data_IF_380053162819
#
_entry.id   IF_380053162819
#
_cell.length_a   1.000
_cell.length_b   1.000
_cell.length_c   1.000
_cell.angle_alpha   90.00
_cell.angle_beta   90.00
_cell.angle_gamma   90.00
#
_symmetry.space_group_name_H-M   'P 1'
#
loop_
_entity.id
_entity.type
_entity.pdbx_description
1 polymer ?
#
# COMPACT_ATOMS: atom_id res chain seq x y z
N UNK A 1 -27.17 25.53 9.90
CA UNK A 1 -26.20 25.54 10.97
C UNK A 1 -26.65 24.47 11.98
N UNK A 2 -26.17 23.27 11.86
CA UNK A 2 -27.02 22.07 12.91
C UNK A 2 -26.77 21.91 14.37
N UNK A 3 -27.04 22.25 15.47
CA UNK A 3 -26.77 22.60 16.90
C UNK A 3 -25.97 21.40 17.50
N UNK A 4 -24.70 21.40 17.96
CA UNK A 4 -23.72 20.85 18.31
C UNK A 4 -24.22 19.60 19.36
N UNK A 5 -24.50 20.70 20.00
CA UNK A 5 -25.64 20.23 21.48
C UNK A 5 -27.08 19.72 21.32
N UNK A 6 -27.67 19.63 20.16
CA UNK A 6 -28.77 18.70 19.79
C UNK A 6 -28.16 17.52 19.15
N UNK A 7 -26.86 17.69 18.60
CA UNK A 7 -26.07 16.48 18.06
C UNK A 7 -25.84 15.55 19.19
N UNK A 8 -25.41 16.00 19.97
CA UNK A 8 -24.53 15.40 21.08
C UNK A 8 -25.70 14.61 21.65
N UNK A 9 -26.94 15.74 22.24
CA UNK A 9 -27.92 14.69 23.09
C UNK A 9 -28.60 13.78 22.41
N UNK A 10 -28.78 13.31 20.85
CA UNK A 10 -29.21 12.57 20.13
C UNK A 10 -28.50 11.08 20.02
N UNK A 11 -27.09 11.77 19.70
CA UNK A 11 -25.62 10.74 19.83
C UNK A 11 -25.35 9.93 21.23
N UNK A 12 -26.08 10.39 22.36
CA UNK A 12 -25.96 9.82 23.16
C UNK A 12 -24.40 10.34 24.39
N UNK A 13 -23.78 11.59 23.40
CA UNK A 13 -22.68 12.01 23.70
C UNK A 13 -22.16 13.56 24.05
N UNK A 14 -21.33 14.16 24.14
CA UNK A 14 -21.12 15.09 24.92
C UNK A 14 -20.40 16.14 23.63
N UNK A 15 -20.24 17.57 23.85
CA UNK A 15 -19.52 18.16 22.94
C UNK A 15 -18.35 18.48 23.41
N UNK A 16 -17.22 17.99 22.33
CA UNK A 16 -16.04 18.66 22.39
C UNK A 16 -14.74 19.34 21.37
N UNK A 17 -15.11 20.48 21.65
CA UNK A 17 -14.34 21.39 20.63
C UNK A 17 -15.41 22.13 19.78
N UNK A 18 -14.87 21.40 18.11
CA UNK A 18 -16.08 21.51 17.36
C UNK A 18 -16.86 20.25 16.46
N UNK A 19 -16.84 19.30 17.33
CA UNK A 19 -17.39 17.98 17.56
C UNK A 19 -18.03 17.39 18.53
N UNK A 20 -18.41 15.70 18.52
CA UNK A 20 -18.82 15.48 19.21
C UNK A 20 -18.31 14.09 19.85
N UNK A 21 -18.06 13.94 21.22
CA UNK A 21 -17.55 12.71 21.54
C UNK A 21 -18.61 11.48 21.91
N UNK A 22 -19.18 10.35 21.10
CA UNK A 22 -20.05 9.64 21.93
C UNK A 22 -19.19 8.16 22.39
N UNK A 23 -20.31 7.30 22.73
CA UNK A 23 -19.78 5.86 22.82
C UNK A 23 -19.46 4.85 21.38
N UNK A 24 -18.38 4.34 21.41
CA UNK A 24 -18.23 3.68 20.16
C UNK A 24 -19.08 2.22 20.15
N UNK A 25 -19.16 1.98 18.88
CA UNK A 25 -20.03 0.44 18.45
C UNK A 25 -19.67 -0.35 19.85
N UNK A 26 -21.01 -1.16 19.93
CA UNK A 26 -20.74 -2.01 21.46
C UNK A 26 -19.84 -1.59 22.38
N UNK A 27 -19.71 -0.86 22.89
CA UNK A 27 -18.81 -0.07 24.28
C UNK A 27 -19.77 0.65 25.04
N UNK A 28 -19.78 0.61 26.45
CA UNK A 28 -20.65 1.05 27.29
C UNK A 28 -21.41 2.69 26.99
N UNK A 29 -22.30 2.55 27.46
CA UNK A 29 -22.91 3.97 27.38
C UNK A 29 -22.18 5.62 28.18
N UNK A 30 -21.42 5.18 28.70
CA UNK A 30 -20.18 5.99 29.40
C UNK A 30 -18.95 5.88 28.63
N UNK A 31 -19.33 5.65 27.67
CA UNK A 31 -17.98 5.14 26.88
C UNK A 31 -17.59 6.27 25.74
N UNK A 32 -16.48 7.55 25.23
CA UNK A 32 -16.54 8.25 25.05
C UNK A 32 -15.18 8.17 23.82
N UNK A 33 -14.91 7.14 23.43
CA UNK A 33 -13.62 6.48 22.52
C UNK A 33 -14.29 7.35 21.15
N UNK A 34 -15.27 7.25 20.59
CA UNK A 34 -16.03 7.63 19.15
C UNK A 34 -15.91 9.59 18.84
N UNK A 35 -15.11 10.15 18.67
CA UNK A 35 -14.89 11.59 17.99
C UNK A 35 -15.35 11.62 16.51
N UNK A 36 -16.59 12.89 16.27
CA UNK A 36 -17.42 12.74 15.34
C UNK A 36 -17.17 14.75 14.82
N UNK A 37 -16.56 14.63 13.76
CA UNK A 37 -16.43 16.13 13.40
C UNK A 37 -17.78 16.24 12.23
N UNK A 38 -18.80 17.51 11.92
CA UNK A 38 -19.87 17.54 11.09
C UNK A 38 -19.61 18.74 10.36
N UNK A 39 -19.06 18.21 8.69
CA UNK A 39 -19.00 19.13 8.14
C UNK A 39 -20.36 19.25 6.64
N UNK A 40 -21.27 20.24 6.94
CA UNK A 40 -22.87 20.62 6.45
C UNK A 40 -23.20 19.01 6.95
N UNK A 41 -23.77 18.36 5.51
CA UNK A 41 -24.60 17.28 5.68
C UNK A 41 -24.16 15.99 5.53
N UNK A 42 -21.96 16.22 5.56
CA UNK A 42 -21.45 14.63 5.86
C UNK A 42 -21.22 15.06 7.37
N UNK A 43 -20.41 13.68 7.65
CA UNK A 43 -19.34 13.65 8.89
C UNK A 43 -18.15 12.60 8.41
N UNK A 44 -17.09 12.86 9.75
CA UNK A 44 -15.78 12.13 9.26
C UNK A 44 -16.20 11.34 11.08
N UNK A 45 -15.77 10.62 11.21
CA UNK A 45 -15.29 9.60 12.31
C UNK A 45 -13.83 9.36 12.76
N UNK A 46 -13.52 9.70 13.90
CA UNK A 46 -12.21 8.69 14.36
C UNK A 46 -12.73 8.02 15.80
N UNK A 47 -11.84 6.98 15.78
CA UNK A 47 -11.98 6.40 16.82
C UNK A 47 -10.90 5.79 18.05
N UNK A 48 -10.80 5.96 19.17
CA UNK A 48 -9.84 6.40 20.03
C UNK A 48 -9.51 4.69 20.84
N UNK A 49 -10.13 4.13 20.44
CA UNK A 49 -10.45 2.38 20.85
C UNK A 49 -9.67 1.51 20.04
N UNK A 50 -9.55 2.14 18.68
CA UNK A 50 -9.13 1.26 17.26
C UNK A 50 -10.70 1.01 16.88
N UNK A 51 -11.59 1.05 16.81
CA UNK A 51 -12.56 0.45 16.35
C UNK A 51 -13.28 0.80 14.76
N UNK A 52 -13.32 -0.13 13.95
CA UNK A 52 -13.67 -0.05 12.51
C UNK A 52 -14.18 1.63 11.86
N UNK A 53 -13.94 2.09 11.22
CA UNK A 53 -14.20 3.54 10.62
C UNK A 53 -15.64 3.69 10.19
N UNK A 54 -15.92 2.71 9.03
CA UNK A 54 -17.18 1.77 9.01
C UNK A 54 -17.80 1.65 10.03
N UNK A 55 -18.07 0.62 10.56
CA UNK A 55 -18.99 0.76 12.28
C UNK A 55 -19.34 1.99 12.88
N UNK A 56 -18.13 2.58 13.06
CA UNK A 56 -18.36 3.57 13.51
C UNK A 56 -19.52 4.71 13.08
N UNK A 57 -18.93 5.12 11.15
CA UNK A 57 -19.64 5.70 10.16
C UNK A 57 -21.41 5.27 10.22
N UNK A 58 -21.37 4.34 10.40
CA UNK A 58 -22.98 3.60 9.96
C UNK A 58 -23.72 3.41 11.94
N UNK A 59 -23.19 3.22 12.98
CA UNK A 59 -23.28 3.40 14.10
C UNK A 59 -23.83 4.67 14.40
N UNK A 60 -22.89 5.81 13.80
CA UNK A 60 -23.48 7.26 13.73
C UNK A 60 -25.23 7.61 12.82
N UNK A 61 -24.85 6.77 11.92
CA UNK A 61 -25.95 6.77 10.63
C UNK A 61 -26.84 6.81 11.40
N UNK A 62 -27.02 5.76 11.86
CA UNK A 62 -28.31 4.80 12.86
C UNK A 62 -29.23 5.87 13.65
N UNK A 63 -28.23 6.11 14.44
CA UNK A 63 -28.83 7.13 15.44
C UNK A 63 -29.36 8.42 15.06
N UNK A 64 -28.39 8.72 13.74
CA UNK A 64 -28.85 10.02 13.24
C UNK A 64 -30.38 10.12 12.32
N UNK A 65 -30.52 8.88 11.97
CA UNK A 65 -31.89 8.53 11.18
C UNK A 65 -31.64 8.86 9.83
N UNK A 66 -30.59 8.26 9.38
CA UNK A 66 -30.38 8.26 7.71
C UNK A 66 -31.31 7.04 7.69
N UNK A 67 -31.72 6.96 6.35
CA UNK A 67 -32.07 5.48 5.87
C UNK A 67 -30.81 4.61 5.74
N UNK A 68 -30.97 3.04 6.32
CA UNK A 68 -29.87 2.17 6.32
C UNK A 68 -30.07 2.12 4.92
N UNK A 69 -28.24 2.52 4.54
CA UNK A 69 -27.72 2.41 3.39
C UNK A 69 -27.28 0.70 3.36
N UNK A 70 -28.02 0.03 2.80
CA UNK A 70 -28.06 -1.26 2.83
C UNK A 70 -26.69 -1.31 1.11
N UNK A 71 -25.66 -1.23 1.48
CA UNK A 71 -24.52 -1.77 0.66
C UNK A 71 -24.93 -2.59 -0.65
N UNK A 72 -25.06 -2.47 -1.58
CA UNK A 72 -24.94 -3.29 -2.79
C UNK A 72 -23.81 -4.45 -2.23
N UNK A 73 -24.55 -5.71 -2.00
CA UNK A 73 -23.42 -6.68 -1.87
C UNK A 73 -21.81 -6.88 -1.58
N UNK A 74 -22.38 -7.09 0.25
CA UNK A 74 -20.89 -7.71 0.65
C UNK A 74 -19.42 -6.45 0.40
N UNK A 75 -19.21 -5.57 1.32
CA UNK A 75 -17.77 -4.96 1.57
C UNK A 75 -17.02 -6.28 1.47
N UNK A 76 -15.80 -6.06 0.59
CA UNK A 76 -14.89 -7.66 0.61
C UNK A 76 -14.01 -7.47 1.96
N UNK A 77 -14.32 -8.49 2.31
CA UNK A 77 -13.45 -9.08 3.70
C UNK A 77 -11.70 -8.60 2.61
N UNK A 78 -10.86 -8.85 4.09
CA UNK A 78 -9.24 -8.76 3.44
C UNK A 78 -8.83 -10.02 2.88
N UNK A 79 -10.05 -10.82 2.78
CA UNK A 79 -9.88 -12.39 1.95
C UNK A 79 -10.45 -11.80 0.56
N UNK A 80 -12.17 -11.40 0.80
CA UNK A 80 -12.73 -10.95 -0.48
C UNK A 80 -12.08 -9.86 -1.81
N UNK A 81 -11.20 -9.14 -1.23
CA UNK A 81 -10.20 -8.50 -1.87
C UNK A 81 -9.24 -8.76 -2.73
N UNK A 82 -8.80 -9.65 -1.81
CA UNK A 82 -7.52 -10.58 -2.46
C UNK A 82 -7.97 -11.87 -3.44
N UNK A 83 -9.30 -12.14 -2.98
CA UNK A 83 -9.82 -13.45 -4.24
C UNK A 83 -10.32 -12.21 -5.52
N UNK A 84 -10.36 -11.28 -5.38
CA UNK A 84 -10.74 -10.11 -6.44
C UNK A 84 -9.76 -9.54 -6.68
N UNK A 85 -8.43 -9.18 -6.64
CA UNK A 85 -6.96 -9.20 -6.66
C UNK A 85 -5.84 -10.15 -7.43
N UNK A 86 -6.91 -11.54 -6.74
CA UNK A 86 -5.98 -12.83 -7.37
C UNK A 86 -7.29 -13.16 -9.12
N UNK A 87 -8.11 -12.94 -9.52
CA UNK A 87 -9.22 -12.30 -10.63
C UNK A 87 -8.27 -11.98 -11.30
N UNK A 88 -7.96 -10.90 -11.30
CA UNK A 88 -7.43 -9.77 -12.38
C UNK A 88 -6.10 -10.37 -12.54
N UNK A 89 -5.50 -10.56 -11.60
CA UNK A 89 -3.64 -11.04 -11.85
C UNK A 89 -3.69 -12.03 -12.76
N UNK A 90 -5.20 -13.55 -12.76
CA UNK A 90 -5.16 -14.26 -13.71
C UNK A 90 -5.89 -14.10 -15.07
N UNK A 91 -6.56 -12.52 -15.18
CA UNK A 91 -7.33 -12.57 -16.22
C UNK A 91 -6.03 -11.86 -17.70
N UNK A 92 -4.88 -11.26 -16.60
CA UNK A 92 -3.61 -10.61 -17.33
C UNK A 92 -2.76 -11.27 -17.68
N UNK A 93 -1.98 -10.84 -18.76
CA UNK A 93 -0.90 -11.70 -19.71
C UNK A 93 0.46 -11.46 -19.89
N UNK A 94 1.43 -11.84 -20.05
CA UNK A 94 2.61 -11.06 -20.14
C UNK A 94 2.73 -9.90 -20.56
N UNK A 95 3.96 -9.16 -19.72
CA UNK A 95 4.01 -7.97 -19.59
C UNK A 95 4.82 -7.39 -20.97
N UNK A 96 5.72 -8.34 -22.05
CA UNK A 96 6.36 -8.60 -23.07
C UNK A 96 5.55 -8.14 -24.13
N UNK A 97 6.09 -7.44 -25.11
CA UNK A 97 5.11 -7.19 -26.11
C UNK A 97 3.93 -6.12 -26.24
N UNK A 98 3.97 -5.79 -25.28
CA UNK A 98 2.35 -5.11 -25.04
C UNK A 98 2.78 -3.41 -24.49
N UNK A 99 1.94 -3.11 -23.99
CA UNK A 99 1.89 -1.66 -23.72
C UNK A 99 2.73 -1.40 -22.41
N UNK A 100 2.68 -2.27 -22.06
CA UNK A 100 3.42 -2.08 -20.30
C UNK A 100 5.15 -2.16 -20.90
N UNK A 101 5.64 -3.00 -21.74
CA UNK A 101 6.70 -2.60 -22.07
C UNK A 101 7.21 -1.90 -23.37
N UNK A 102 6.11 -0.59 -23.46
CA UNK A 102 6.54 0.14 -24.24
C UNK A 102 6.26 1.56 -23.44
N UNK A 103 5.63 1.03 -22.37
CA UNK A 103 5.24 2.06 -21.62
C UNK A 103 6.87 2.32 -20.82
N UNK A 104 7.77 0.94 -19.86
CA UNK A 104 9.07 1.09 -19.51
C UNK A 104 10.29 1.57 -20.56
N UNK A 105 10.35 1.13 -21.82
CA UNK A 105 10.88 1.48 -22.68
C UNK A 105 11.01 3.08 -22.59
N UNK A 106 9.75 3.48 -22.65
CA UNK A 106 9.37 4.78 -23.01
C UNK A 106 10.23 5.94 -21.83
N UNK A 107 10.46 5.28 -20.23
CA UNK A 107 11.44 5.45 -19.48
C UNK A 107 12.64 4.99 -19.18
N UNK A 108 12.99 4.25 -20.24
CA UNK A 108 14.38 4.13 -20.44
C UNK A 108 14.76 2.81 -19.62
N UNK A 109 13.76 1.87 -18.82
CA UNK A 109 13.72 0.43 -18.83
C UNK A 109 13.33 -0.54 -18.93
N UNK A 110 13.63 -1.83 -19.05
CA UNK A 110 13.50 -2.93 -19.72
C UNK A 110 12.35 -3.49 -19.00
N UNK A 111 11.69 -4.62 -19.93
CA UNK A 111 10.99 -6.37 -18.94
C UNK A 111 11.98 -6.71 -18.95
N UNK A 112 12.55 -6.56 -17.91
CA UNK A 112 13.25 -7.81 -17.44
C UNK A 112 12.55 -9.43 -17.42
N UNK A 113 13.44 -10.82 -18.03
CA UNK A 113 12.98 -12.10 -18.38
C UNK A 113 12.49 -12.52 -16.80
N UNK A 114 13.17 -12.44 -15.92
CA UNK A 114 12.80 -12.61 -14.38
C UNK A 114 11.60 -11.67 -13.78
N UNK A 115 11.44 -10.60 -14.03
CA UNK A 115 10.29 -10.03 -13.37
C UNK A 115 8.72 -10.86 -13.73
N UNK A 116 8.79 -11.86 -13.62
CA UNK A 116 7.66 -12.46 -13.92
C UNK A 116 6.27 -12.09 -12.82
N UNK A 117 6.65 -11.53 -11.71
CA UNK A 117 6.18 -10.68 -11.18
C UNK A 117 5.13 -9.79 -11.57
N UNK A 118 5.43 -9.08 -12.70
CA UNK A 118 4.71 -7.86 -13.28
C UNK A 118 3.94 -8.13 -14.94
N UNK A 119 2.90 -7.92 -15.02
CA UNK A 119 1.30 -8.49 -16.11
C UNK A 119 1.24 -6.87 -16.88
N UNK A 120 0.59 -7.74 -17.87
CA UNK A 120 -0.62 -6.45 -18.56
C UNK A 120 -1.50 -6.92 -18.68
N UNK A 121 -2.98 -6.10 -18.08
CA UNK A 121 -4.16 -5.77 -18.12
C UNK A 121 -4.54 -4.92 -19.19
N UNK A 122 -5.61 -5.80 -20.38
CA UNK A 122 -6.20 -4.61 -21.15
C UNK A 122 -7.09 -3.46 -20.79
N UNK A 123 -7.77 -4.04 -19.89
CA UNK A 123 -8.90 -3.61 -19.09
C UNK A 123 -9.17 -3.71 -17.79
N UNK A 124 -8.48 -3.10 -17.20
CA UNK A 124 -7.91 -3.54 -15.12
C UNK A 124 -9.60 -2.50 -14.67
N UNK A 125 -9.95 -3.10 -13.95
CA UNK A 125 -10.92 -2.38 -13.31
C UNK A 125 -10.03 -0.91 -12.00
N UNK A 126 -10.09 -0.35 -12.74
CA UNK A 126 -9.41 0.97 -11.84
C UNK A 126 -10.29 2.21 -11.61
N UNK A 127 -10.24 2.64 -9.97
CA UNK A 127 -11.02 3.68 -9.50
C UNK A 127 -12.56 4.02 -10.14
N UNK A 128 -13.39 2.98 -11.06
CA UNK A 128 -14.46 2.60 -11.28
C UNK A 128 -14.42 2.87 -12.59
N UNK A 129 -13.31 2.72 -13.79
CA UNK A 129 -13.44 2.88 -14.98
C UNK A 129 -12.17 1.50 -15.36
N UNK A 130 -12.63 1.11 -16.64
CA UNK A 130 -11.71 -0.19 -17.07
C UNK A 130 -10.53 0.48 -18.33
N UNK A 131 -9.19 0.23 -17.58
CA UNK A 131 -8.00 0.74 -18.44
C UNK A 131 -7.12 -0.10 -18.43
N UNK A 132 -6.22 0.05 -19.82
CA UNK A 132 -4.74 -0.70 -20.11
C UNK A 132 -4.31 -0.33 -18.26
N UNK A 133 -3.44 -1.68 -17.86
CA UNK A 133 -2.27 -1.47 -16.73
C UNK A 133 -1.66 -2.39 -16.78
N UNK A 134 -0.39 -1.89 -15.90
CA UNK A 134 0.65 -2.82 -15.93
C UNK A 134 0.15 -3.30 -14.28
N UNK A 135 0.31 -4.58 -13.88
CA UNK A 135 -0.02 -5.30 -12.71
C UNK A 135 1.37 -5.61 -12.25
N UNK A 136 1.61 -5.78 -10.98
CA UNK A 136 2.78 -6.26 -10.26
C UNK A 136 1.96 -6.95 -8.97
N UNK A 137 2.24 -7.96 -9.15
CA UNK A 137 1.80 -9.32 -7.94
C UNK A 137 2.86 -8.96 -7.05
N UNK A 138 1.87 -8.63 -5.85
CA UNK A 138 2.38 -8.34 -4.29
C UNK A 138 2.28 -9.72 -3.58
N UNK A 139 3.39 -10.26 -2.87
CA UNK A 139 3.49 -11.48 -2.29
C UNK A 139 3.72 -11.17 -0.90
N UNK A 140 3.89 -12.24 -0.15
CA UNK A 140 4.41 -12.35 0.92
C UNK A 140 6.02 -12.29 1.28
N UNK A 141 6.85 -11.19 1.61
CA UNK A 141 7.96 -11.84 1.90
C UNK A 141 8.68 -12.91 1.85
N UNK A 142 8.20 -13.41 3.54
CA UNK A 142 8.67 -14.55 4.05
C UNK A 142 7.77 -15.95 3.06
N UNK A 143 6.87 -16.10 3.18
CA UNK A 143 5.85 -16.83 2.77
C UNK A 143 5.27 -17.26 0.63
N UNK A 144 5.97 -16.11 0.23
CA UNK A 144 5.99 -16.17 -1.33
C UNK A 144 4.32 -16.39 -1.79
N UNK A 145 3.32 -15.89 -0.65
CA UNK A 145 1.74 -16.24 -1.08
C UNK A 145 1.17 -15.11 -1.49
N UNK A 146 0.72 -14.73 -2.34
CA UNK A 146 -0.01 -13.98 -2.94
C UNK A 146 -0.91 -13.23 -1.99
N UNK A 147 -0.67 -11.88 -1.90
CA UNK A 147 -1.27 -10.82 -1.25
C UNK A 147 -2.14 -10.03 -1.55
N UNK A 148 -1.79 -9.06 -2.69
CA UNK A 148 -2.29 -8.24 -3.47
C UNK A 148 -1.74 -8.26 -4.90
N UNK A 149 -2.57 -6.76 -5.59
CA UNK A 149 -1.74 -6.03 -6.69
C UNK A 149 -1.67 -4.46 -6.15
N UNK A 150 -0.58 -4.30 -6.87
CA UNK A 150 0.05 -3.07 -7.65
C UNK A 150 -0.73 -2.92 -9.29
N UNK A 151 -1.48 -1.71 -9.51
CA UNK A 151 -1.76 -1.32 -10.35
C UNK A 151 -1.73 -0.41 -11.17
N UNK A 152 -0.73 -0.03 -11.86
CA UNK A 152 -0.42 1.14 -12.66
C UNK A 152 -1.20 1.36 -13.57
N UNK A 153 -1.81 2.78 -13.44
CA UNK A 153 -2.47 3.11 -14.84
C UNK A 153 -1.39 3.43 -15.87
N UNK A 154 -1.17 2.79 -17.25
CA UNK A 154 -0.10 3.30 -18.32
C UNK A 154 -0.41 5.11 -18.76
N UNK A 155 -1.68 5.51 -18.66
CA UNK A 155 -2.05 6.76 -19.05
C UNK A 155 -3.49 7.64 -18.83
N UNK A 156 -3.27 8.60 -18.47
CA UNK A 156 -2.43 9.40 -18.02
C UNK A 156 -1.92 8.41 -16.52
N UNK A 157 -0.38 8.37 -16.09
CA UNK A 157 0.41 7.73 -14.68
C UNK A 157 -0.80 7.97 -13.84
N UNK A 158 -1.42 6.78 -13.14
CA UNK A 158 -2.10 6.80 -11.45
C UNK A 158 -1.53 5.16 -11.20
N UNK A 159 -1.73 5.17 -9.71
CA UNK A 159 -1.73 4.27 -9.59
C UNK A 159 -2.60 3.61 -8.33
N UNK A 160 -2.85 2.32 -7.87
CA UNK A 160 -4.33 1.95 -7.13
C UNK A 160 -3.62 0.87 -6.34
N UNK A 161 -4.16 0.40 -5.56
CA UNK A 161 -3.91 -1.25 -4.99
C UNK A 161 -5.30 -1.79 -4.73
N UNK A 162 -4.55 -3.10 -4.45
CA UNK A 162 -5.71 -4.17 -4.49
C UNK A 162 -5.16 -5.08 -2.96
N UNK A 163 -5.80 -5.54 -2.01
CA UNK A 163 -5.39 -6.23 -1.35
C UNK A 163 -4.27 -5.62 -0.17
N UNK A 164 -3.39 -6.19 0.34
CA UNK A 164 -2.67 -5.76 1.33
C UNK A 164 -1.10 -5.84 0.87
N UNK A 165 -0.36 -4.95 1.33
CA UNK A 165 0.89 -4.23 1.00
C UNK A 165 2.29 -4.64 2.15
N UNK A 166 1.67 -5.26 3.24
CA UNK A 166 1.78 -4.62 4.76
C UNK A 166 3.20 -6.38 4.95
N UNK A 167 4.51 -6.49 4.68
CA UNK A 167 5.09 -7.60 4.89
C UNK A 167 5.15 -8.06 3.26
N UNK A 168 4.97 -7.50 2.52
CA UNK A 168 4.94 -8.37 1.13
C UNK A 168 5.50 -7.05 0.25
N UNK A 169 6.10 -7.66 -0.80
CA UNK A 169 6.77 -7.17 -1.95
C UNK A 169 6.77 -8.00 -3.15
N UNK A 170 6.83 -6.86 -4.37
CA UNK A 170 6.92 -7.25 -5.71
C UNK A 170 8.10 -7.63 -5.82
N UNK A 171 8.61 -9.00 -6.40
CA UNK A 171 9.79 -9.42 -6.10
C UNK A 171 10.07 -9.65 -8.25
N UNK A 172 11.09 -8.95 -8.43
CA UNK A 172 11.34 -8.41 -9.19
C UNK A 172 12.69 -9.62 -10.16
N UNK A 173 12.94 -9.88 -9.01
CA UNK A 173 13.85 -11.41 -9.21
C UNK A 173 13.46 -12.51 -8.45
N UNK A 174 13.89 -13.58 -8.92
CA UNK A 174 12.79 -14.55 -7.93
C UNK A 174 13.44 -15.12 -6.88
N UNK A 175 12.80 -15.93 -6.49
CA UNK A 175 12.97 -16.25 -4.74
C UNK A 175 14.28 -17.01 -4.90
N UNK A 176 14.41 -18.01 -5.93
CA UNK A 176 15.67 -18.87 -6.11
C UNK A 176 16.91 -18.01 -6.34
N UNK A 177 17.07 -16.84 -6.61
CA UNK A 177 18.08 -16.28 -6.79
C UNK A 177 18.54 -15.32 -5.77
N UNK A 178 17.86 -15.45 -4.59
CA UNK A 178 18.39 -15.21 -3.16
C UNK A 178 19.23 -16.03 -2.21
N UNK A 179 20.27 -15.84 -2.68
CA UNK A 179 21.01 -16.83 -1.39
C UNK A 179 21.38 -16.14 -0.69
N UNK A 180 22.64 -14.93 0.17
CA UNK A 180 23.21 -14.71 0.98
C UNK A 180 22.93 -13.17 1.19
N UNK A 181 22.30 -12.39 -0.06
CA UNK A 181 22.26 -11.24 -0.32
C UNK A 181 21.05 -11.11 -1.25
N UNK A 182 20.24 -10.10 -0.60
CA UNK A 182 18.98 -9.15 -1.47
C UNK A 182 19.24 -7.98 -1.28
N UNK A 183 18.59 -7.32 -2.69
CA UNK A 183 18.09 -5.62 -2.24
C UNK A 183 17.01 -5.51 -2.64
N UNK A 184 16.65 -4.64 -1.45
CA UNK A 184 15.09 -3.77 -1.96
C UNK A 184 15.05 -2.28 -2.37
N UNK A 185 14.30 -1.98 -2.60
CA UNK A 185 13.64 -0.60 -2.89
C UNK A 185 12.03 -0.19 -2.80
N UNK A 186 11.81 1.22 -2.94
CA UNK A 186 10.29 1.29 -3.05
C UNK A 186 9.65 1.33 -4.30
N UNK A 187 9.77 1.84 -5.22
CA UNK A 187 9.41 1.32 -6.86
C UNK A 187 9.30 0.33 -7.20
N UNK A 188 8.82 -0.24 -8.04
CA UNK A 188 8.73 -1.09 -9.50
C UNK A 188 10.11 -0.95 -10.03
N UNK A 189 9.58 0.88 -11.19
CA UNK A 189 10.92 1.42 -11.85
C UNK A 189 12.04 1.70 -11.34
N UNK A 190 12.30 1.72 -9.96
CA UNK A 190 13.39 2.23 -9.09
C UNK A 190 14.02 0.74 -9.37
N UNK A 191 13.61 -0.29 -8.85
CA UNK A 191 13.36 -1.52 -8.68
C UNK A 191 14.36 -2.28 -10.36
N UNK A 192 13.95 -2.02 -11.17
CA UNK A 192 13.74 -2.46 -13.01
C UNK A 192 15.19 -1.26 -13.09
N UNK A 193 15.10 -0.13 -12.24
CA UNK A 193 16.63 0.34 -13.10
C UNK A 193 18.00 -0.23 -12.25
N UNK A 194 17.90 -0.27 -11.06
CA UNK A 194 18.79 -0.76 -10.02
C UNK A 194 19.02 -2.36 -10.86
N UNK A 195 18.13 -2.81 -11.11
CA UNK A 195 18.17 -4.34 -11.70
C UNK A 195 19.66 -4.01 -13.12
N UNK A 196 18.79 -3.01 -13.91
CA UNK A 196 19.87 -2.73 -14.87
C UNK A 196 21.48 -2.41 -14.86
N UNK A 197 21.72 -1.90 -12.97
CA UNK A 197 22.86 -1.18 -12.80
C UNK A 197 23.47 -2.52 -12.31
N UNK A 198 22.88 -3.79 -12.35
CA UNK A 198 23.42 -4.82 -11.71
C UNK A 198 23.25 -5.27 -10.52
N UNK A 199 22.48 -4.28 -9.54
CA UNK A 199 22.00 -5.03 -8.29
C UNK A 199 20.69 -6.32 -8.40
N UNK A 200 21.58 -7.41 -8.29
CA UNK A 200 19.91 -8.14 -7.97
C UNK A 200 20.96 -9.66 -7.15
N UNK A 201 19.66 -10.32 -6.48
CA UNK A 201 18.30 -10.10 -6.62
C UNK A 201 17.77 -8.70 -6.20
N UNK A 202 16.29 -8.54 -6.59
CA UNK A 202 15.91 -6.89 -6.18
C UNK A 202 14.35 -7.47 -5.75
N UNK A 203 13.99 -6.58 -4.91
CA UNK A 203 12.40 -6.42 -4.62
C UNK A 203 11.78 -5.17 -4.18
N UNK A 204 11.04 -5.00 -4.80
CA UNK A 204 9.69 -3.36 -4.71
C UNK A 204 8.94 -3.28 -3.74
N UNK A 205 9.51 -2.99 -2.27
CA UNK A 205 8.22 -3.12 -1.14
C UNK A 205 6.90 -2.15 -1.10
N UNK A 206 7.13 -1.45 -2.42
CA UNK A 206 5.88 -0.18 -2.62
C UNK A 206 5.59 1.07 -1.97
N UNK A 207 6.48 1.27 -0.71
CA UNK A 207 6.75 2.88 -0.11
C UNK A 207 7.46 1.91 0.90
N UNK A 208 7.74 3.29 1.65
CA UNK A 208 8.01 3.52 3.11
C UNK A 208 7.81 2.76 4.07
N UNK A 209 6.48 2.95 4.31
CA UNK A 209 5.49 1.76 4.63
C UNK A 209 6.04 0.08 4.59
N UNK A 210 6.05 -0.30 3.64
CA UNK A 210 6.67 -1.30 3.11
C UNK A 210 7.62 -1.60 3.59
N UNK A 211 8.79 -1.35 3.33
CA UNK A 211 10.24 -1.02 3.89
C UNK A 211 10.32 -1.43 5.04
N UNK A 212 9.36 -0.73 6.25
CA UNK A 212 9.40 -0.91 7.63
C UNK A 212 8.64 -1.89 7.81
N UNK A 213 8.21 -2.30 7.29
CA UNK A 213 7.52 -3.45 7.64
C UNK A 213 8.05 -4.46 7.54
N UNK A 214 9.13 -5.12 6.31
CA UNK A 214 9.75 -6.47 5.38
C UNK A 214 10.62 -7.23 6.24
N UNK A 215 9.59 -8.12 6.77
CA UNK A 215 10.25 -9.09 7.89
C UNK A 215 11.53 -9.78 7.19
N UNK A 216 12.20 -10.03 9.16
CA UNK A 216 13.77 -10.23 8.36
C UNK A 216 12.90 -11.96 8.19
N UNK A 217 14.37 -12.47 6.75
CA UNK A 217 13.87 -13.15 5.96
C UNK A 217 15.31 -14.54 6.11
N UNK A 218 15.16 -15.62 6.87
CA UNK A 218 15.91 -16.69 6.92
C UNK A 218 17.06 -16.77 6.07
N UNK A 219 18.29 -17.28 5.71
CA UNK A 219 19.18 -16.88 5.29
C UNK A 219 19.51 -16.19 4.59
N UNK A 220 19.02 -14.88 4.38
CA UNK A 220 19.70 -13.71 3.92
C UNK A 220 20.82 -13.01 4.76
N UNK A 221 21.81 -12.98 4.61
CA UNK A 221 22.90 -12.49 5.73
C UNK A 221 23.44 -10.96 5.03
N UNK A 222 23.12 -10.44 4.18
CA UNK A 222 23.41 -9.33 3.42
C UNK A 222 22.05 -8.73 2.80
N UNK A 223 21.62 -7.39 3.24
CA UNK A 223 20.71 -6.45 3.39
C UNK A 223 21.07 -4.87 2.65
N UNK A 224 21.02 -4.67 1.04
CA UNK A 224 20.95 -3.13 0.75
C UNK A 224 19.10 -2.53 0.14
N UNK A 225 19.72 -1.73 1.01
CA UNK A 225 18.30 -0.95 1.35
C UNK A 225 18.55 0.53 0.38
N UNK A 226 17.73 0.16 -0.47
CA UNK A 226 17.42 1.74 -1.71
C UNK A 226 16.75 2.68 -1.64
N UNK A 227 16.58 3.88 -0.71
CA UNK A 227 15.79 4.55 -0.18
C UNK A 227 15.43 5.77 -1.32
N UNK A 228 14.80 6.03 -1.49
CA UNK A 228 14.46 7.28 -1.78
C UNK A 228 15.20 8.69 -1.18
N UNK A 229 15.16 9.43 -1.94
CA UNK A 229 15.79 11.23 -0.94
C UNK A 229 14.63 12.03 -0.79
N UNK A 230 13.62 11.91 -0.45
CA UNK A 230 12.83 12.90 -0.28
C UNK A 230 12.98 13.44 0.94
N UNK A 231 12.63 14.95 0.67
CA UNK A 231 12.98 16.08 1.43
C UNK A 231 11.98 15.98 2.84
N UNK A 232 11.30 15.08 3.19
CA UNK A 232 10.49 14.86 3.86
C UNK A 232 10.92 13.40 4.95
N UNK A 233 12.08 13.15 4.64
CA UNK A 233 12.45 12.17 5.03
C UNK A 233 12.13 10.54 5.38
N UNK A 234 10.89 10.52 5.26
CA UNK A 234 9.55 9.58 5.62
C UNK A 234 10.39 8.12 5.37
N UNK A 235 10.74 8.00 3.48
CA UNK A 235 11.71 6.76 3.24
C UNK A 235 12.82 6.73 4.11
N UNK A 236 13.76 7.81 4.74
CA UNK A 236 15.16 7.48 5.15
C UNK A 236 14.77 6.93 6.77
N UNK A 237 13.88 7.30 7.32
CA UNK A 237 13.77 6.81 8.95
C UNK A 237 12.75 5.61 8.70
N UNK A 238 11.86 4.66 7.79
CA UNK A 238 11.77 3.72 7.53
C UNK A 238 12.65 2.72 6.83
N UNK A 239 13.96 2.97 6.38
CA UNK A 239 14.71 2.58 6.03
C UNK A 239 15.53 1.98 6.96
N UNK A 240 15.95 3.23 7.75
CA UNK A 240 16.78 2.63 9.19
C UNK A 240 16.34 2.24 10.02
N UNK A 241 15.25 2.15 10.31
CA UNK A 241 13.88 1.18 11.46
C UNK A 241 14.24 -0.26 10.72
N UNK A 242 14.08 -1.01 9.58
CA UNK A 242 14.22 -1.61 8.50
C UNK A 242 15.54 -2.33 8.67
N UNK A 243 16.66 -1.44 8.76
CA UNK A 243 18.03 -1.57 8.81
C UNK A 243 18.60 -1.93 10.04
N UNK A 244 17.74 -1.39 11.51
CA UNK A 244 18.28 -1.85 12.28
C UNK A 244 17.59 -3.23 13.16
N UNK A 245 16.31 -3.52 12.47
CA UNK A 245 15.83 -4.84 13.04
C UNK A 245 16.38 -5.95 12.58
N UNK A 246 17.15 -5.71 11.02
CA UNK A 246 18.48 -6.62 10.59
C UNK A 246 19.13 -6.90 10.71
N UNK A 247 20.04 -5.68 11.11
CA UNK A 247 20.92 -5.54 11.86
C UNK A 247 20.93 -6.31 13.56
N UNK A 248 19.96 -6.02 14.10
CA UNK A 248 19.66 -7.01 15.65
C UNK A 248 19.35 -8.21 15.31
N UNK A 249 19.66 -8.76 14.26
CA UNK A 249 18.75 -10.36 13.69
C UNK A 249 20.46 -10.83 13.29
N UNK A 250 21.34 -10.05 13.46
CA UNK A 250 22.68 -10.81 12.47
C UNK A 250 23.18 -10.26 11.51
N UNK A 251 21.96 -9.38 10.32
CA UNK A 251 22.05 -9.24 8.91
C UNK A 251 23.28 -8.40 9.13
N UNK A 252 24.17 -8.00 8.04
CA UNK A 252 24.65 -6.76 7.23
C UNK A 252 23.94 -5.87 6.36
N UNK A 253 23.82 -4.83 7.37
CA UNK A 253 22.78 -3.68 6.48
C UNK A 253 23.36 -2.46 5.98
N UNK A 254 23.10 -2.40 4.70
CA UNK A 254 23.58 -0.98 3.83
C UNK A 254 22.38 -0.25 2.94
N UNK A 255 22.47 0.89 3.74
CA UNK A 255 21.40 1.63 3.00
C UNK A 255 21.81 2.82 2.38
N UNK A 256 21.41 3.04 0.70
CA UNK A 256 22.18 3.94 -0.35
C UNK A 256 20.65 4.65 -0.12
N UNK A 257 21.19 6.37 -1.28
CA UNK A 257 20.34 6.96 -1.20
C UNK A 257 20.92 7.83 -2.64
N UNK A 258 20.00 7.92 -3.82
CA UNK A 258 20.83 9.20 -4.60
C UNK A 258 21.17 10.25 -3.82
N UNK A 259 22.31 10.79 -4.71
CA UNK A 259 23.25 11.68 -4.66
C UNK A 259 22.16 13.17 -4.81
N UNK A 260 21.55 13.05 -5.34
CA UNK A 260 20.43 14.16 -5.43
C UNK A 260 19.37 14.74 -4.66
N UNK A 261 18.74 15.16 -3.90
CA UNK A 261 17.63 15.49 -3.12
C UNK A 261 16.10 15.37 -4.11
N UNK A 262 15.47 14.95 -3.89
CA UNK A 262 13.97 14.46 -4.57
C UNK A 262 14.40 14.23 -5.61
N UNK A 263 15.22 12.80 -6.44
CA UNK A 263 15.19 12.16 -7.05
C UNK A 263 15.38 10.50 -6.77
N UNK A 264 14.87 9.53 -7.40
CA UNK A 264 14.93 8.39 -7.26
C UNK A 264 16.02 7.70 -8.21
N UNK A 265 16.75 6.38 -7.73
CA UNK A 265 17.48 5.99 -8.69
C UNK A 265 17.02 5.72 -10.10
N UNK A 266 15.58 5.98 -11.07
CA UNK A 266 15.19 5.50 -11.77
C UNK A 266 15.81 6.75 -12.49
N UNK A 267 15.95 8.21 -11.95
CA UNK A 267 16.45 9.06 -12.70
C UNK A 267 17.64 8.98 -13.37
N UNK A 268 18.58 8.72 -12.61
CA UNK A 268 19.95 7.79 -13.05
C UNK A 268 20.18 7.44 -14.40
N UNK A 269 19.10 6.56 -14.54
CA UNK A 269 19.33 5.78 -15.50
C UNK A 269 18.57 6.48 -16.91
N UNK A 270 18.17 7.74 -16.97
CA UNK A 270 17.77 8.38 -18.33
C UNK A 270 18.78 9.16 -18.66
#
# INVERSE_FOLDING_TARGET
MSDLRALARKLGGDVAGRGVVMPGPGHSSSDRSLFITFNGDDFTVHSFAGDDWRECKDHVRQILGGSVYVPPASTPTGQDNRDFAQRIWNEARSANGTQVEAYLTGRGLEVVPEASSLRFHPACPFKGERVPAMLAAIVNAKTGKFQGLHRTRLHPKDKAMLGTAKGGAVKLTQDEDVTHGLHICEGIETGLALIAMGFRPMWACLSAGGIKSLPVLPGVEYLTIFSDNDPNETGQKAAHECARRWRDAGCEVVVKQPSILGTDFADEVA
#
